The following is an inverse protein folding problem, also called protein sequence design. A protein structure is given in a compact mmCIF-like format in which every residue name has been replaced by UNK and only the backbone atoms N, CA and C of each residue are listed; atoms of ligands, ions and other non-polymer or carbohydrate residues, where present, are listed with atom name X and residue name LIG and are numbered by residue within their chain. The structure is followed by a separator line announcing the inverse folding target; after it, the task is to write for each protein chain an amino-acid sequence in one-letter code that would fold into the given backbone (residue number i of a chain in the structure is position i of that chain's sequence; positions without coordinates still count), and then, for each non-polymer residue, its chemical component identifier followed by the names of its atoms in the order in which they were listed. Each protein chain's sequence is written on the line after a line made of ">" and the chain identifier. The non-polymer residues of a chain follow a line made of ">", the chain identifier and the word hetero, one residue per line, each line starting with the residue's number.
data_IF_306921555460
#
_entry.id   IF_306921555460
#
_cell.length_a   1.000
_cell.length_b   1.000
_cell.length_c   1.000
_cell.angle_alpha   90.00
_cell.angle_beta   90.00
_cell.angle_gamma   90.00
#
_symmetry.space_group_name_H-M   'P 1'
#
loop_
_entity.id
_entity.type
_entity.pdbx_description
1 polymer ?
#
# COMPACT_ATOMS: atom_id res chain seq x y z
N UNK A 1 20.90 -2.19 -4.21
CA UNK A 1 19.47 -1.88 -4.17
C UNK A 1 17.94 -2.36 -3.11
N UNK A 2 17.75 -1.29 -2.86
CA UNK A 2 16.77 -1.06 -1.27
C UNK A 2 15.24 -1.09 -1.84
N UNK A 3 14.36 -2.02 -1.72
CA UNK A 3 13.43 -1.97 -2.36
C UNK A 3 12.41 -2.29 -1.21
N UNK A 4 11.29 -1.61 -0.94
CA UNK A 4 9.94 -1.73 -0.02
C UNK A 4 9.08 -2.14 -0.39
N UNK A 5 8.72 -3.87 -0.17
CA UNK A 5 7.63 -4.09 -0.72
C UNK A 5 6.66 -4.14 0.20
N UNK A 6 5.06 -3.60 -0.41
CA UNK A 6 4.13 -3.25 0.49
C UNK A 6 2.59 -4.49 0.05
N UNK A 7 2.15 -4.72 1.71
CA UNK A 7 0.41 -5.14 1.40
C UNK A 7 -0.57 -4.24 2.01
N UNK A 8 -1.81 -5.11 1.81
CA UNK A 8 -2.61 -4.28 2.40
C UNK A 8 -3.59 -3.28 1.42
N UNK A 9 -4.63 -2.27 2.23
CA UNK A 9 -5.38 -1.47 1.11
C UNK A 9 -4.95 -0.31 1.20
N UNK A 10 -5.92 0.78 0.73
CA UNK A 10 -4.96 2.19 0.56
C UNK A 10 -5.44 3.46 1.34
N UNK A 11 -6.89 2.35 2.30
CA UNK A 11 -7.38 3.14 3.09
C UNK A 11 -7.00 4.16 4.40
N UNK A 12 -7.26 5.26 5.13
CA UNK A 12 -6.39 5.59 6.08
C UNK A 12 -7.30 4.72 7.26
N UNK A 13 -6.79 4.66 8.13
CA UNK A 13 -7.07 4.24 9.83
C UNK A 13 -8.47 4.51 10.52
N UNK A 14 -8.77 5.94 10.32
CA UNK A 14 -10.06 6.39 10.30
C UNK A 14 -11.10 6.61 9.42
N UNK A 15 -10.59 6.37 8.23
CA UNK A 15 -11.41 6.42 7.40
C UNK A 15 -12.53 5.29 7.80
N UNK A 16 -13.80 5.25 8.03
CA UNK A 16 -14.87 4.54 8.64
C UNK A 16 -15.93 4.26 7.52
N UNK A 17 -16.06 5.04 6.65
CA UNK A 17 -16.74 5.26 5.21
C UNK A 17 -15.78 3.86 4.56
N UNK A 18 -16.14 2.82 4.02
CA UNK A 18 -15.80 2.68 3.10
C UNK A 18 -15.61 2.97 1.43
N UNK A 19 -14.53 3.42 1.10
CA UNK A 19 -13.99 4.14 -0.01
C UNK A 19 -15.39 2.92 -1.11
N UNK A 20 -16.26 4.03 -1.71
CA UNK A 20 -17.27 3.69 -2.32
C UNK A 20 -16.61 2.12 -3.42
N UNK A 21 -15.70 2.52 -3.65
CA UNK A 21 -14.43 0.94 -3.97
C UNK A 21 -13.94 0.35 -2.16
N UNK A 22 -14.07 -0.51 -1.74
CA UNK A 22 -13.36 -0.72 -0.53
C UNK A 22 -12.74 -1.56 -0.79
N UNK A 23 -11.54 -0.69 -0.40
CA UNK A 23 -10.01 -1.65 -0.75
C UNK A 23 -9.99 -2.16 0.38
N UNK A 24 -9.98 -2.07 1.33
CA UNK A 24 -10.32 -2.88 2.68
C UNK A 24 -11.01 -3.86 2.59
N UNK A 25 -11.89 -4.69 1.85
CA UNK A 25 -12.88 -5.91 1.23
C UNK A 25 -11.95 -6.86 0.49
N UNK A 26 -10.87 -6.07 -0.60
CA UNK A 26 -10.13 -6.27 -1.63
C UNK A 26 -8.46 -7.33 -1.23
N UNK A 27 -7.68 -6.31 -0.37
CA UNK A 27 -6.92 -6.40 0.77
C UNK A 27 -6.80 -6.21 1.87
N UNK A 28 -6.34 -7.74 2.76
CA UNK A 28 -6.33 -7.80 3.88
C UNK A 28 -4.73 -8.08 3.95
N UNK A 29 -4.05 -8.05 5.76
CA UNK A 29 -3.05 -8.59 5.84
C UNK A 29 -1.80 -7.29 4.97
N UNK A 30 -2.43 -6.24 5.63
CA UNK A 30 -1.34 -5.36 5.73
C UNK A 30 -0.36 -5.33 5.87
N UNK A 31 0.97 -5.37 5.25
CA UNK A 31 2.43 -5.49 6.07
C UNK A 31 3.42 -4.66 4.98
N UNK A 32 4.65 -5.10 5.50
CA UNK A 32 5.58 -4.07 4.82
C UNK A 32 7.19 -5.24 5.13
N UNK A 33 7.83 -4.88 3.64
CA UNK A 33 9.05 -5.69 3.74
C UNK A 33 10.05 -4.93 3.34
N UNK A 34 11.14 -4.60 3.32
CA UNK A 34 12.46 -4.36 3.00
C UNK A 34 13.48 -5.32 2.83
N UNK A 35 13.78 -5.29 0.89
CA UNK A 35 14.85 -5.84 0.95
C UNK A 35 16.20 -5.12 0.35
N UNK A 36 16.82 -6.05 0.68
CA UNK A 36 18.15 -4.64 0.35
C UNK A 36 19.17 -6.13 -0.14
N UNK A 37 19.57 -5.66 -1.41
CA UNK A 37 20.62 -6.63 -2.24
C UNK A 37 20.29 -7.96 -2.16
N UNK A 38 18.84 -7.87 -3.01
CA UNK A 38 18.17 -9.52 -2.70
C UNK A 38 17.60 -10.31 -1.32
N UNK A 39 18.14 -9.56 -0.66
CA UNK A 39 17.80 -10.22 0.86
C UNK A 39 16.65 -9.38 1.54
N UNK A 40 15.87 -10.35 2.70
CA UNK A 40 15.16 -9.66 3.48
C UNK A 40 15.96 -9.64 4.49
N UNK A 41 15.64 -7.75 5.15
CA UNK A 41 16.53 -7.46 5.90
C UNK A 41 15.48 -7.24 6.93
N UNK A 42 14.34 -6.71 7.08
CA UNK A 42 13.54 -6.62 7.81
C UNK A 42 11.92 -6.84 6.96
N UNK A 43 10.89 -7.34 8.16
CA UNK A 43 9.24 -7.81 7.63
C UNK A 43 8.72 -7.82 8.46
N UNK A 44 7.79 -6.88 8.63
CA UNK A 44 6.25 -6.89 10.05
C UNK A 44 5.03 -6.59 9.19
N UNK A 45 4.17 -7.36 9.70
CA UNK A 45 2.66 -6.84 9.92
C UNK A 45 2.41 -5.81 9.88
N UNK A 46 1.48 -4.85 10.07
CA UNK A 46 0.86 -3.83 10.19
C UNK A 46 -0.15 -4.21 11.94
N UNK A 47 -0.61 -5.25 11.67
CA UNK A 47 -1.98 -5.68 12.83
C UNK A 47 -0.77 -6.40 14.06
N UNK A 48 0.33 -6.39 13.98
CA UNK A 48 1.70 -6.15 15.10
C UNK A 48 1.54 -4.98 15.95
N UNK A 49 1.77 -4.20 15.12
CA UNK A 49 1.65 -2.67 15.45
C UNK A 49 0.27 -2.01 16.06
N UNK A 50 -0.82 -2.21 15.13
CA UNK A 50 -1.57 -1.58 15.39
C UNK A 50 -2.46 -2.52 16.26
N UNK A 51 -2.75 -3.84 16.24
CA UNK A 51 -3.11 -4.63 17.19
C UNK A 51 -4.86 -4.37 16.45
N UNK A 52 -4.77 -4.03 15.47
CA UNK A 52 -6.12 -4.73 14.56
C UNK A 52 -5.91 -5.91 13.55
N UNK A 53 -6.56 -6.68 14.20
CA UNK A 53 -6.09 -8.21 13.11
C UNK A 53 -6.85 -8.57 11.90
N UNK A 54 -6.12 -8.91 10.53
CA UNK A 54 -6.46 -8.93 9.29
C UNK A 54 -6.45 -7.03 8.97
N UNK A 55 -6.07 -6.28 9.46
CA UNK A 55 -5.92 -5.28 9.19
C UNK A 55 -6.01 -4.75 7.67
N UNK A 56 -6.95 -4.56 6.70
CA UNK A 56 -7.06 -3.99 5.48
C UNK A 56 -6.75 -2.42 5.05
N UNK A 57 -6.01 -1.85 6.27
CA UNK A 57 -5.66 -0.46 6.19
C UNK A 57 -4.24 0.14 5.77
N UNK A 58 -4.00 1.27 5.11
CA UNK A 58 -2.36 1.44 4.94
C UNK A 58 -1.19 0.98 5.90
N UNK A 59 -0.42 -0.04 5.12
CA UNK A 59 0.63 -0.17 6.88
C UNK A 59 1.96 0.93 7.03
N UNK A 60 1.43 2.23 7.29
CA UNK A 60 2.08 2.44 7.69
C UNK A 60 3.26 2.49 8.88
N UNK A 61 2.63 1.63 10.04
CA UNK A 61 3.20 1.46 11.03
C UNK A 61 4.29 0.46 10.58
N UNK A 62 3.97 -0.61 10.06
CA UNK A 62 5.00 -1.66 8.93
C UNK A 62 5.96 -0.69 8.22
N UNK A 63 5.97 -0.08 7.50
CA UNK A 63 6.81 0.82 6.88
C UNK A 63 7.26 1.66 7.65
N UNK A 64 6.88 2.38 8.65
CA UNK A 64 8.06 3.19 9.77
C UNK A 64 8.87 2.01 10.20
N UNK A 65 8.64 0.93 10.81
CA UNK A 65 9.38 -0.23 11.55
C UNK A 65 10.61 -0.72 10.45
N UNK A 66 10.19 -1.18 9.38
CA UNK A 66 11.03 -0.84 8.76
C UNK A 66 11.90 -0.15 8.42
N UNK A 67 11.71 0.70 7.94
CA UNK A 67 13.03 1.96 7.70
C UNK A 67 13.78 2.31 9.06
N UNK A 68 13.12 2.22 10.46
CA UNK A 68 13.41 2.60 11.36
C UNK A 68 14.41 1.43 12.23
N UNK A 69 14.19 0.07 11.78
CA UNK A 69 15.00 -0.91 11.48
C UNK A 69 16.56 -1.15 11.07
N UNK A 70 16.15 -0.28 9.71
CA UNK A 70 17.53 -0.15 8.98
C UNK A 70 18.06 0.77 8.68
N UNK A 71 17.56 1.99 9.95
CA UNK A 71 18.46 3.22 10.01
C UNK A 71 17.89 4.35 8.94
N UNK A 72 17.12 3.96 7.90
CA UNK A 72 16.78 4.47 6.94
C UNK A 72 15.70 5.35 6.40
N UNK A 73 15.76 6.56 5.74
CA UNK A 73 14.70 7.15 5.09
C UNK A 73 13.76 6.99 3.69
N UNK A 74 13.35 7.45 3.85
CA UNK A 74 11.80 6.75 2.18
C UNK A 74 13.39 7.73 1.07
N UNK A 75 14.00 8.64 1.26
CA UNK A 75 15.07 8.82 0.46
C UNK A 75 16.16 7.74 -0.03
N UNK A 76 16.35 6.60 1.03
CA UNK A 76 17.22 5.61 0.66
C UNK A 76 16.73 4.32 0.24
N UNK A 77 15.71 4.33 -0.17
CA UNK A 77 14.33 3.54 -0.99
C UNK A 77 14.92 3.22 -2.48
N UNK A 78 15.17 2.96 -3.61
CA UNK A 78 15.51 2.77 -4.62
C UNK A 78 13.98 2.45 -5.39
N UNK A 79 13.39 1.85 -4.87
CA UNK A 79 11.76 1.14 -5.37
C UNK A 79 11.16 0.83 -4.51
N UNK A 80 9.52 1.19 -4.86
CA UNK A 80 8.37 0.69 -3.92
C UNK A 80 7.84 -0.70 -4.61
N UNK A 81 7.51 -1.82 -4.11
CA UNK A 81 7.03 -2.90 -4.76
C UNK A 81 5.40 -2.61 -4.38
N UNK A 82 4.50 -3.05 -4.99
CA UNK A 82 2.65 -3.47 -4.58
C UNK A 82 2.63 -4.80 -4.83
N UNK A 83 2.06 -5.38 -4.27
CA UNK A 83 1.30 -7.13 -4.70
C UNK A 83 0.35 -6.84 -5.74
N UNK A 84 0.42 -7.40 -6.83
CA UNK A 84 -0.93 -7.47 -7.93
C UNK A 84 -0.05 -6.93 -9.29
N UNK A 85 -1.10 -7.35 -10.14
CA UNK A 85 -0.49 -7.19 -11.96
C UNK A 85 -1.26 -5.56 -12.19
N UNK A 86 -0.88 -5.42 -12.81
CA UNK A 86 -1.33 -3.34 -13.45
C UNK A 86 -2.52 -3.81 -13.71
N UNK A 87 -3.17 -4.53 -14.54
CA UNK A 87 -4.36 -4.52 -14.91
C UNK A 87 -5.53 -4.57 -13.89
N UNK A 88 -4.97 -4.94 -12.58
CA UNK A 88 -5.95 -5.37 -11.61
C UNK A 88 -5.95 -3.67 -11.28
N UNK A 89 -4.85 -2.86 -10.84
CA UNK A 89 -4.98 -1.95 -10.57
C UNK A 89 -5.85 -0.67 -11.48
N UNK A 90 -5.36 -0.48 -12.76
CA UNK A 90 -6.31 0.12 -13.45
C UNK A 90 -7.35 -0.38 -13.60
N UNK A 91 -8.16 -1.45 -14.01
CA UNK A 91 -9.27 -1.93 -13.29
C UNK A 91 -9.85 -1.00 -12.22
N UNK A 92 -9.09 -1.29 -10.97
CA UNK A 92 -9.57 -0.45 -9.75
C UNK A 92 -9.64 1.17 -9.91
N UNK A 93 -8.94 1.60 -10.31
CA UNK A 93 -9.09 3.24 -10.58
C UNK A 93 -9.95 4.00 -11.75
N UNK A 94 -10.38 3.07 -12.70
CA UNK A 94 -10.93 3.57 -13.55
C UNK A 94 -12.87 3.11 -13.31
N UNK A 95 -12.50 2.03 -12.48
CA UNK A 95 -13.78 1.64 -11.76
C UNK A 95 -14.38 2.65 -10.79
N UNK A 96 -13.08 3.36 -9.85
CA UNK A 96 -13.56 4.51 -8.52
C UNK A 96 -13.79 5.61 -9.34
N UNK A 97 -13.14 5.79 -10.35
CA UNK A 97 -13.63 7.02 -11.16
C UNK A 97 -14.99 6.96 -11.69
N UNK A 98 -15.74 6.11 -12.22
CA UNK A 98 -17.29 6.02 -12.59
C UNK A 98 -17.82 5.95 -11.73
N UNK A 99 -17.81 5.44 -10.55
CA UNK A 99 -18.39 5.86 -9.39
C UNK A 99 -18.54 6.48 -8.49
N UNK A 100 -17.66 7.80 -8.67
CA UNK A 100 -17.43 9.36 -8.02
C UNK A 100 -16.18 9.83 -8.52
N UNK A 101 -16.64 10.63 -9.48
CA UNK A 101 -15.43 11.77 -10.59
C UNK A 101 -15.40 12.96 -9.57
N UNK A 102 -15.87 12.96 -8.77
CA UNK A 102 -15.46 14.20 -8.37
C UNK A 102 -14.28 13.68 -7.29
N UNK A 103 -14.33 12.57 -6.71
CA UNK A 103 -13.51 11.91 -5.80
C UNK A 103 -12.11 11.63 -5.93
N UNK A 104 -12.70 10.34 -7.63
CA UNK A 104 -11.10 10.33 -8.33
C UNK A 104 -10.96 11.31 -9.67
N UNK A 105 -9.82 11.84 -9.64
CA UNK A 105 -10.05 13.21 -11.05
C UNK A 105 -9.72 12.73 -12.20
N UNK A 106 -9.25 11.11 -11.92
CA UNK A 106 -8.41 10.30 -13.27
C UNK A 106 -9.27 9.00 -13.58
N UNK A 107 -9.81 8.77 -14.83
CA UNK A 107 -10.03 8.14 -15.71
C UNK A 107 -8.58 7.64 -16.63
N UNK A 108 -8.32 6.22 -15.82
CA UNK A 108 -6.47 6.36 -16.50
C UNK A 108 -6.09 4.96 -15.96
N UNK A 109 -5.36 4.68 -16.54
CA UNK A 109 -4.21 3.67 -15.85
C UNK A 109 -3.21 4.31 -14.61
N UNK A 110 -3.07 3.20 -13.64
CA UNK A 110 -2.50 3.18 -12.63
C UNK A 110 -0.20 3.71 -13.02
N UNK A 111 0.09 4.04 -14.14
CA UNK A 111 0.95 4.09 -14.82
C UNK A 111 0.50 5.96 -14.80
N UNK A 112 -0.70 6.13 -15.35
CA UNK A 112 -0.74 7.65 -15.64
C UNK A 112 -0.88 8.30 -14.03
N UNK A 113 -1.26 7.80 -12.92
CA UNK A 113 -1.16 8.11 -11.75
C UNK A 113 0.07 8.36 -11.05
N UNK A 114 0.91 7.57 -11.56
CA UNK A 114 2.43 7.52 -10.70
C UNK A 114 3.24 8.35 -11.20
N UNK A 115 3.24 8.61 -12.43
CA UNK A 115 4.13 9.62 -13.24
C UNK A 115 4.04 11.09 -13.23
#
# INVERSE_FOLDING_TARGET
>A
MRILGLSGGLDKIWDDEPSNFNWSKVRENAAAVLVEDGRVRFAIEEERLNRIPGTNKRPVLAIQKCLNEAGLTLADIDGVAVYGEEKFYNHLIQKSYLHDPNRYPLYGTMRQLIQ
#
